data_IF_967989283542
#
_entry.id   IF_967989283542
#
_cell.length_a   1.000
_cell.length_b   1.000
_cell.length_c   1.000
_cell.angle_alpha   90.00
_cell.angle_beta   90.00
_cell.angle_gamma   90.00
#
_symmetry.space_group_name_H-M   'P 1'
#
loop_
_entity.id
_entity.type
_entity.pdbx_description
1 polymer ?
#
# COMPACT_ATOMS: atom_id res chain seq x y z
N UNK A 1 -38.23 6.65 69.67
CA UNK A 1 -38.19 5.39 69.23
C UNK A 1 -37.70 5.71 67.94
N UNK A 2 -36.27 6.36 67.65
CA UNK A 2 -36.32 6.69 66.32
C UNK A 2 -35.47 5.41 65.53
N UNK A 3 -35.70 5.18 64.29
CA UNK A 3 -35.36 3.96 63.31
C UNK A 3 -34.17 4.83 62.62
N UNK A 4 -32.98 4.50 63.08
CA UNK A 4 -32.00 4.95 61.90
C UNK A 4 -32.06 4.04 60.52
N UNK A 5 -32.32 4.33 59.29
CA UNK A 5 -32.53 3.77 57.80
C UNK A 5 -30.92 4.20 57.41
N UNK A 6 -29.95 3.04 57.61
CA UNK A 6 -28.86 3.00 56.92
C UNK A 6 -28.88 2.63 55.73
N UNK A 7 -28.85 3.03 54.27
CA UNK A 7 -28.69 3.45 53.06
C UNK A 7 -27.46 2.55 52.41
N UNK A 8 -27.12 1.73 52.58
CA UNK A 8 -25.61 1.14 51.99
C UNK A 8 -25.80 1.62 50.25
N UNK A 9 -25.04 2.11 49.60
CA UNK A 9 -24.74 3.05 48.06
C UNK A 9 -23.68 1.38 47.94
N UNK A 10 -24.45 1.36 47.32
CA UNK A 10 -23.65 -0.30 46.27
C UNK A 10 -22.68 0.14 45.26
N UNK A 11 -21.05 1.29 45.27
CA UNK A 11 -20.72 1.55 44.06
C UNK A 11 -20.40 0.26 42.98
N UNK A 12 -21.23 -0.02 41.92
CA UNK A 12 -21.09 -0.60 40.98
C UNK A 12 -19.62 -0.25 40.14
N UNK A 13 -18.57 -0.66 40.67
CA UNK A 13 -17.07 -0.38 39.92
C UNK A 13 -17.43 -1.37 38.74
N UNK A 14 -17.89 -0.56 37.45
CA UNK A 14 -17.72 -1.33 36.11
C UNK A 14 -16.52 -1.20 35.76
N UNK A 15 -15.77 -2.35 35.93
CA UNK A 15 -14.20 -2.10 35.30
C UNK A 15 -14.30 -1.95 33.85
N UNK A 16 -13.96 -0.65 33.06
CA UNK A 16 -14.04 -0.60 32.02
C UNK A 16 -13.16 -1.81 30.94
N UNK A 17 -13.61 -2.57 30.80
CA UNK A 17 -12.93 -4.16 30.25
C UNK A 17 -12.56 -3.07 28.75
N UNK A 18 -11.23 -3.09 28.87
CA UNK A 18 -10.00 -2.49 27.79
C UNK A 18 -10.63 -3.57 26.39
N UNK A 19 -11.29 -2.62 25.59
CA UNK A 19 -11.58 -3.54 24.45
C UNK A 19 -10.22 -4.31 23.89
N UNK A 20 -10.07 -6.09 23.38
CA UNK A 20 -9.53 -7.27 22.88
C UNK A 20 -8.88 -5.83 21.83
N UNK A 21 -7.19 -6.20 21.99
CA UNK A 21 -6.16 -5.87 21.00
C UNK A 21 -6.04 -6.73 19.75
N UNK A 22 -6.60 -5.28 18.54
CA UNK A 22 -7.23 -6.53 17.73
C UNK A 22 -5.71 -7.30 17.20
N UNK A 23 -5.48 -8.56 16.83
CA UNK A 23 -4.58 -9.65 16.28
C UNK A 23 -4.77 -9.78 14.60
N UNK A 24 -3.37 -9.70 14.58
CA UNK A 24 -3.06 -9.30 12.86
C UNK A 24 -3.46 -9.82 11.81
N UNK A 25 -4.56 -11.07 12.05
CA UNK A 25 -5.35 -11.69 10.83
C UNK A 25 -6.70 -10.95 11.02
N UNK A 26 -6.77 -10.40 12.12
CA UNK A 26 -8.01 -9.04 12.31
C UNK A 26 -7.71 -8.28 11.37
N UNK A 27 -6.14 -7.24 11.97
CA UNK A 27 -6.07 -6.38 10.74
C UNK A 27 -6.05 -6.70 9.14
N UNK A 28 -5.18 -7.59 9.17
CA UNK A 28 -5.54 -8.26 7.80
C UNK A 28 -6.69 -8.39 7.29
N UNK A 29 -7.59 -8.71 7.88
CA UNK A 29 -9.14 -8.69 7.43
C UNK A 29 -9.64 -7.39 7.27
N UNK A 30 -9.34 -6.65 8.05
CA UNK A 30 -9.80 -5.21 7.96
C UNK A 30 -9.33 -4.25 6.52
N UNK A 31 -8.10 -4.58 6.69
CA UNK A 31 -7.51 -4.06 5.33
C UNK A 31 -7.78 -4.91 3.82
N UNK A 32 -7.90 -5.77 4.22
CA UNK A 32 -8.93 -6.63 2.48
C UNK A 32 -10.60 -6.24 2.85
N UNK A 33 -10.74 -6.05 3.69
CA UNK A 33 -12.21 -5.55 3.62
C UNK A 33 -12.93 -4.11 3.32
N UNK A 34 -11.54 -3.64 3.87
CA UNK A 34 -11.31 -1.76 3.32
C UNK A 34 -11.45 -1.76 1.71
N UNK A 35 -10.13 -2.21 1.37
CA UNK A 35 -10.40 -2.60 -0.06
C UNK A 35 -11.27 -3.54 -0.77
N UNK A 36 -11.67 -4.47 -0.47
CA UNK A 36 -12.70 -5.10 -1.47
C UNK A 36 -14.01 -4.08 -1.84
N UNK A 37 -14.50 -3.25 -1.09
CA UNK A 37 -15.44 -2.07 -1.10
C UNK A 37 -14.84 -0.81 -1.80
N UNK A 38 -13.46 -1.16 -2.20
CA UNK A 38 -12.90 0.61 -2.59
C UNK A 38 -12.80 -0.17 -4.18
N UNK A 39 -13.26 1.38 -5.00
CA UNK A 39 -13.66 0.52 -6.40
C UNK A 39 -12.38 1.52 -7.40
N UNK A 40 -12.05 2.39 -6.83
CA UNK A 40 -11.09 4.13 -7.00
C UNK A 40 -10.27 4.61 -5.82
N UNK A 41 -9.09 4.64 -6.23
CA UNK A 41 -8.14 5.16 -5.10
C UNK A 41 -7.01 6.44 -5.80
N UNK A 42 -7.46 7.58 -5.65
CA UNK A 42 -6.32 8.23 -6.03
C UNK A 42 -5.36 8.92 -4.80
N UNK A 43 -3.95 9.31 -5.16
CA UNK A 43 -3.29 9.40 -4.17
C UNK A 43 -2.11 10.49 -4.77
N UNK A 44 -0.75 11.60 -3.41
CA UNK A 44 0.23 11.60 -3.98
C UNK A 44 1.05 10.62 -3.03
N UNK A 45 2.32 10.16 -3.16
CA UNK A 45 3.43 9.34 -2.88
C UNK A 45 4.50 9.75 -3.09
N UNK A 46 5.33 9.77 -2.08
CA UNK A 46 6.99 9.37 -1.89
C UNK A 46 7.29 8.44 -1.55
N UNK A 47 8.08 8.09 -2.46
CA UNK A 47 8.67 6.71 -2.36
C UNK A 47 10.52 6.62 -2.11
N UNK A 48 11.12 6.31 -1.13
CA UNK A 48 12.28 6.26 -0.46
C UNK A 48 12.89 4.73 -0.83
N UNK A 49 13.82 5.19 -1.63
CA UNK A 49 14.53 3.27 -1.80
C UNK A 49 15.63 3.88 -1.45
N UNK A 50 16.21 2.48 -0.61
CA UNK A 50 17.63 2.20 0.21
C UNK A 50 18.07 1.04 -0.15
N UNK A 51 18.77 1.86 -1.23
CA UNK A 51 20.39 0.54 -1.85
C UNK A 51 21.29 0.37 -0.57
N UNK A 52 20.84 -0.81 -0.37
CA UNK A 52 21.71 -0.96 1.26
C UNK A 52 23.51 -1.01 0.64
N UNK A 53 23.40 -1.98 -0.61
CA UNK A 53 24.38 -1.76 -0.94
C UNK A 53 25.60 -0.47 -1.08
N UNK A 54 24.71 0.09 -1.84
CA UNK A 54 25.56 1.60 -1.50
C UNK A 54 25.24 2.78 -0.26
N UNK A 55 24.55 1.88 0.73
CA UNK A 55 24.30 3.21 1.71
C UNK A 55 23.48 4.02 1.58
N UNK A 56 23.03 3.93 -0.09
CA UNK A 56 22.20 5.46 -0.50
C UNK A 56 20.96 5.05 -0.62
N UNK A 57 20.35 6.53 -0.51
CA UNK A 57 18.95 7.30 -0.11
C UNK A 57 18.51 7.52 -1.42
N UNK A 58 17.14 6.90 -2.37
CA UNK A 58 17.02 7.80 -3.31
C UNK A 58 15.61 8.12 -3.20
N UNK A 59 15.15 9.25 -3.03
CA UNK A 59 13.83 9.99 -2.94
C UNK A 59 12.89 10.43 -4.54
N UNK A 60 12.06 9.50 -4.23
CA UNK A 60 10.96 10.40 -5.84
C UNK A 60 9.83 10.76 -4.99
N UNK A 61 8.64 11.63 -6.19
CA UNK A 61 7.43 11.92 -5.44
C UNK A 61 6.61 11.47 -6.62
N UNK A 62 5.09 11.84 -6.47
CA UNK A 62 4.50 11.39 -7.59
C UNK A 62 2.81 11.42 -7.15
N UNK A 63 2.03 10.73 -8.18
CA UNK A 63 0.64 10.60 -8.12
C UNK A 63 0.76 9.13 -8.22
N UNK A 64 -0.20 8.77 -7.46
CA UNK A 64 -0.91 7.51 -7.85
C UNK A 64 -2.39 7.21 -8.34
N UNK A 65 -2.79 6.56 -9.17
CA UNK A 65 -4.27 6.29 -9.63
C UNK A 65 -4.61 4.79 -9.70
N UNK A 66 -5.55 4.45 -8.95
CA UNK A 66 -5.72 2.92 -9.10
C UNK A 66 -7.35 3.10 -9.17
N UNK A 67 -7.64 2.09 -10.17
CA UNK A 67 -9.08 2.08 -10.70
C UNK A 67 -9.08 0.57 -10.85
N UNK A 68 -10.16 -0.52 -10.06
CA UNK A 68 -10.42 -1.27 -10.25
C UNK A 68 -11.42 -2.06 -11.30
N UNK A 69 -11.25 -3.49 -12.08
CA UNK A 69 -10.25 -4.22 -11.98
C UNK A 69 -8.64 -4.18 -12.55
N UNK A 70 -7.50 -3.93 -12.32
CA UNK A 70 -6.56 -3.89 -12.28
C UNK A 70 -5.64 -2.63 -13.26
N UNK A 71 -6.84 -1.43 -13.25
CA UNK A 71 -6.39 -0.67 -13.87
C UNK A 71 -5.18 0.42 -12.63
N UNK A 72 -3.96 0.72 -13.50
CA UNK A 72 -3.52 1.48 -12.34
C UNK A 72 -2.43 2.55 -13.33
N UNK A 73 -2.14 3.81 -12.50
CA UNK A 73 -1.28 5.01 -13.25
C UNK A 73 -0.64 5.33 -11.98
N UNK A 74 1.27 4.84 -12.35
CA UNK A 74 1.86 5.94 -11.11
C UNK A 74 2.49 6.91 -12.44
N UNK A 75 2.31 7.89 -11.75
CA UNK A 75 3.27 9.31 -12.60
C UNK A 75 4.44 10.11 -11.72
N UNK A 76 5.01 9.59 -12.06
CA UNK A 76 6.60 10.66 -10.99
C UNK A 76 6.47 11.77 -11.52
N UNK A 77 6.79 12.41 -10.62
CA UNK A 77 7.07 14.12 -10.38
C UNK A 77 8.89 14.63 -10.66
N UNK A 78 9.55 13.18 -9.67
CA UNK A 78 10.49 13.30 -9.62
C UNK A 78 10.87 12.18 -9.29
N UNK A 79 11.92 11.21 -10.42
CA UNK A 79 12.05 12.04 -11.52
C UNK A 79 11.10 12.31 -12.35
N UNK A 80 11.35 13.77 -13.16
CA UNK A 80 10.14 13.48 -14.25
C UNK A 80 9.51 12.96 -15.07
N UNK A 81 8.50 12.87 -15.37
CA UNK A 81 8.23 11.98 -17.06
C UNK A 81 8.15 10.12 -16.60
N UNK A 82 9.07 10.13 -15.52
CA UNK A 82 8.23 8.10 -15.59
C UNK A 82 6.88 8.23 -15.37
N UNK A 83 6.51 6.20 -15.94
CA UNK A 83 5.39 6.48 -15.99
C UNK A 83 5.17 5.12 -15.89
N UNK A 84 4.47 4.36 -14.76
CA UNK A 84 3.66 3.02 -14.51
C UNK A 84 2.22 3.23 -15.03
N UNK A 85 1.82 2.44 -15.87
CA UNK A 85 0.28 2.41 -16.47
C UNK A 85 0.21 0.81 -16.70
N UNK A 86 -1.07 0.07 -15.74
CA UNK A 86 -2.05 -0.43 -16.52
C UNK A 86 -3.13 -0.52 -16.92
N UNK A 87 -3.89 -0.67 -17.68
CA UNK A 87 -4.89 -0.70 -18.56
C UNK A 87 -5.57 -1.59 -18.04
N UNK A 88 -5.50 -2.80 -17.58
CA UNK A 88 -5.76 -4.21 -16.44
C UNK A 88 -5.42 -5.19 -18.04
N UNK A 89 -4.92 -4.81 -18.84
CA UNK A 89 -4.48 -5.89 -19.71
C UNK A 89 -2.77 -6.24 -20.21
N UNK A 90 -2.51 -4.96 -20.18
CA UNK A 90 -1.20 -4.81 -20.34
C UNK A 90 -0.44 -3.65 -19.33
N UNK A 91 0.80 -3.77 -18.83
CA UNK A 91 1.63 -3.16 -17.91
C UNK A 91 2.63 -2.42 -18.95
N UNK A 92 2.54 -1.09 -19.17
CA UNK A 92 3.71 -0.20 -19.43
C UNK A 92 4.58 0.33 -18.45
N UNK A 93 5.79 0.21 -18.45
CA UNK A 93 7.12 1.11 -18.05
C UNK A 93 7.39 1.90 -18.62
N UNK A 94 7.79 3.00 -18.74
CA UNK A 94 7.99 4.62 -19.42
C UNK A 94 8.92 5.12 -18.72
N UNK A 95 10.33 5.26 -18.74
CA UNK A 95 11.64 5.90 -18.32
C UNK A 95 11.58 6.82 -19.41
N UNK A 96 12.41 8.22 -18.92
CA UNK A 96 12.28 9.34 -20.21
C UNK A 96 13.32 9.27 -20.27
N UNK A 97 14.14 9.91 -21.37
CA UNK A 97 15.28 10.32 -21.81
C UNK A 97 16.30 10.68 -20.08
N UNK A 98 17.08 10.26 -20.49
CA UNK A 98 18.01 10.72 -19.22
C UNK A 98 19.55 10.31 -19.88
N UNK A 99 20.42 11.49 -19.30
CA UNK A 99 21.99 11.30 -20.18
C UNK A 99 22.22 11.56 -21.50
N UNK A 100 21.65 12.16 -22.05
CA UNK A 100 21.54 11.92 -23.66
C UNK A 100 21.02 10.42 -24.80
N UNK A 101 21.16 9.65 -23.63
CA UNK A 101 19.71 8.36 -24.07
C UNK A 101 18.44 8.72 -24.09
N UNK A 102 17.74 8.06 -25.63
CA UNK A 102 16.61 8.57 -25.83
C UNK A 102 15.88 7.96 -24.68
N UNK A 103 14.71 8.10 -24.48
CA UNK A 103 13.45 7.35 -23.35
C UNK A 103 13.01 5.57 -23.77
N UNK A 104 12.73 5.21 -22.59
CA UNK A 104 12.86 3.94 -22.82
C UNK A 104 11.30 3.42 -22.61
N UNK A 105 10.34 2.41 -23.16
CA UNK A 105 9.52 1.56 -23.06
C UNK A 105 9.08 0.30 -23.13
N UNK A 106 8.55 -0.29 -21.82
CA UNK A 106 8.76 -1.75 -21.43
C UNK A 106 6.86 -2.22 -21.41
N UNK A 107 6.67 -3.42 -22.05
CA UNK A 107 5.28 -3.30 -22.48
C UNK A 107 5.56 -5.00 -22.48
N UNK A 108 4.52 -5.36 -21.17
CA UNK A 108 4.32 -6.80 -20.93
C UNK A 108 2.41 -7.04 -20.54
N UNK A 109 2.12 -7.75 -21.16
CA UNK A 109 0.92 -8.62 -21.24
C UNK A 109 0.77 -9.18 -19.34
N UNK A 110 -0.21 -8.51 -19.00
CA UNK A 110 -0.67 -9.35 -17.49
C UNK A 110 -1.38 -10.53 -17.28
N UNK A 111 -0.33 -11.43 -17.87
CA UNK A 111 -0.98 -12.60 -17.48
C UNK A 111 -0.70 -13.32 -16.31
N UNK A 112 -1.96 -13.43 -15.93
CA UNK A 112 -2.08 -13.72 -14.33
C UNK A 112 -1.16 -13.24 -13.54
N UNK A 113 -1.19 -12.36 -12.04
CA UNK A 113 0.06 -12.40 -11.24
C UNK A 113 1.12 -11.60 -11.16
N UNK A 114 0.95 -10.83 -12.27
CA UNK A 114 2.63 -10.27 -12.99
C UNK A 114 2.94 -8.34 -12.10
N UNK A 115 1.30 -7.98 -11.76
CA UNK A 115 1.42 -6.50 -11.05
C UNK A 115 2.06 -6.73 -10.01
N UNK A 116 2.94 -6.02 -9.21
CA UNK A 116 4.15 -5.80 -8.16
C UNK A 116 2.65 -6.59 -6.75
N UNK A 117 3.04 -7.95 -6.43
CA UNK A 117 2.39 -8.66 -5.71
C UNK A 117 2.06 -7.35 -4.62
N UNK A 118 3.36 -6.82 -3.99
CA UNK A 118 2.77 -5.92 -2.68
C UNK A 118 2.09 -5.26 -2.74
N UNK A 119 1.60 -4.59 -4.15
CA UNK A 119 0.16 -3.50 -4.36
C UNK A 119 -1.19 -3.97 -5.12
N UNK A 120 -0.86 -5.70 -5.23
CA UNK A 120 -2.35 -6.60 -5.57
C UNK A 120 -3.29 -6.65 -5.08
N UNK A 121 -3.45 -6.24 -3.47
CA UNK A 121 -4.69 -5.74 -2.65
C UNK A 121 -5.96 -4.67 -3.12
N UNK A 122 -4.71 -3.50 -3.45
CA UNK A 122 -4.85 -2.17 -4.20
C UNK A 122 -5.76 -2.60 -5.32
N UNK A 123 -5.32 -3.12 -6.20
CA UNK A 123 -5.90 -3.71 -7.30
C UNK A 123 -6.72 -4.85 -7.60
N UNK A 124 -7.45 -5.15 -5.98
CA UNK A 124 -8.31 -6.30 -6.35
C UNK A 124 -8.03 -7.74 -7.01
N UNK A 125 -6.70 -8.27 -7.03
CA UNK A 125 -6.24 -9.28 -7.85
C UNK A 125 -5.83 -10.21 -7.08
N UNK A 126 -5.43 -9.80 -5.72
CA UNK A 126 -5.10 -11.07 -4.82
C UNK A 126 -5.64 -10.85 -3.39
N UNK A 127 -5.70 -11.52 -2.69
CA UNK A 127 -6.84 -12.01 -1.22
C UNK A 127 -5.20 -12.30 -0.61
N UNK A 128 -4.82 -10.97 0.70
CA UNK A 128 -3.60 -10.85 1.99
C UNK A 128 -3.93 -12.78 2.52
N UNK A 129 -5.30 -13.27 2.97
CA UNK A 129 -5.14 -14.65 3.92
C UNK A 129 -5.22 -15.65 3.02
N UNK A 130 -5.01 -15.51 1.45
CA UNK A 130 -4.42 -16.99 0.82
C UNK A 130 -3.05 -16.67 0.35
N UNK A 131 -2.00 -15.66 0.51
CA UNK A 131 -1.06 -15.41 -0.43
C UNK A 131 0.42 -15.44 0.88
N UNK A 132 -0.59 -14.52 2.05
CA UNK A 132 0.73 -14.19 3.36
C UNK A 132 0.19 -14.70 4.36
N UNK A 133 1.31 -14.97 5.56
CA UNK A 133 1.36 -14.87 7.05
C UNK A 133 1.19 -13.73 7.36
N UNK A 134 0.78 -13.22 8.77
CA UNK A 134 0.42 -12.30 9.46
C UNK A 134 1.07 -11.65 10.40
N UNK A 135 2.02 -10.74 11.09
CA UNK A 135 2.83 -10.28 12.60
C UNK A 135 2.48 -8.74 12.68
N UNK A 136 2.22 -8.88 13.84
CA UNK A 136 1.52 -7.20 14.39
C UNK A 136 3.16 -6.88 15.17
N UNK A 137 3.65 -5.73 14.57
CA UNK A 137 4.68 -5.07 14.89
C UNK A 137 4.49 -3.61 15.86
N UNK A 138 5.52 -3.32 16.86
CA UNK A 138 5.52 -2.01 18.07
C UNK A 138 5.35 -1.23 17.03
N UNK A 139 4.26 -0.56 16.93
CA UNK A 139 3.72 0.61 16.40
C UNK A 139 4.78 1.59 16.72
N UNK A 140 5.25 2.07 17.62
CA UNK A 140 6.46 2.53 18.75
C UNK A 140 7.74 2.88 17.87
N UNK A 141 7.99 1.96 17.66
CA UNK A 141 9.47 1.60 16.77
C UNK A 141 9.65 2.28 15.19
N UNK A 142 8.04 2.34 14.69
CA UNK A 142 7.88 3.11 13.05
C UNK A 142 7.33 4.13 13.30
N UNK A 143 7.17 4.69 14.43
CA UNK A 143 6.68 6.22 14.48
C UNK A 143 5.32 6.02 14.31
N UNK A 144 4.50 5.25 13.77
CA UNK A 144 2.73 5.00 13.68
C UNK A 144 1.95 5.02 14.75
N UNK A 145 2.16 5.61 15.59
CA UNK A 145 1.31 5.08 16.97
C UNK A 145 -0.37 4.91 17.01
N UNK A 146 -0.74 6.00 15.82
CA UNK A 146 -1.70 6.26 15.32
C UNK A 146 -2.64 5.13 14.87
N UNK A 147 -1.66 3.76 14.38
CA UNK A 147 -2.28 2.89 13.32
C UNK A 147 -1.72 1.38 13.66
N UNK A 148 -1.99 0.82 13.09
CA UNK A 148 -1.23 -0.97 13.06
C UNK A 148 -0.10 -1.12 12.22
N UNK A 149 1.08 -1.45 12.94
CA UNK A 149 2.17 -1.95 11.76
C UNK A 149 1.79 -3.54 11.91
N UNK A 150 1.82 -4.16 10.22
CA UNK A 150 1.63 -5.10 10.06
C UNK A 150 2.52 -5.50 8.88
N UNK A 151 3.12 -6.67 9.67
CA UNK A 151 4.54 -7.37 8.27
C UNK A 151 3.48 -8.98 7.93
N UNK A 152 3.49 -8.30 6.60
CA UNK A 152 2.94 -10.05 6.04
C UNK A 152 4.42 -10.43 5.14
N UNK A 153 4.49 -11.63 5.25
CA UNK A 153 5.63 -12.96 5.21
C UNK A 153 4.69 -13.87 3.71
N UNK A 154 5.44 -13.81 2.96
CA UNK A 154 4.42 -14.64 1.25
C UNK A 154 4.87 -15.91 2.00
N UNK A 155 3.51 -16.83 1.99
CA UNK A 155 3.54 -17.88 2.09
C UNK A 155 4.25 -19.15 1.23
N UNK A 156 4.49 -18.50 0.04
CA UNK A 156 5.15 -18.98 -1.40
C UNK A 156 6.15 -18.26 -1.37
N UNK A 157 7.59 -18.59 -1.66
CA UNK A 157 8.78 -17.51 -1.77
C UNK A 157 8.45 -16.87 -3.11
N UNK A 158 8.83 -15.34 -2.69
CA UNK A 158 8.91 -14.52 -3.88
C UNK A 158 9.64 -13.75 -4.26
N UNK A 159 10.50 -14.19 -5.64
CA UNK A 159 11.41 -13.57 -5.90
C UNK A 159 12.21 -12.31 -6.02
N UNK A 160 11.05 -11.09 -5.53
CA UNK A 160 11.40 -10.00 -5.52
C UNK A 160 10.99 -8.96 -3.82
N UNK A 161 10.90 -9.86 -3.24
CA UNK A 161 10.25 -9.59 -1.69
C UNK A 161 10.49 -10.40 -0.87
N UNK A 162 10.92 -10.09 0.28
CA UNK A 162 10.93 -11.27 1.53
C UNK A 162 10.03 -10.77 2.84
N UNK A 163 9.15 -9.50 2.59
CA UNK A 163 8.30 -9.24 3.84
C UNK A 163 7.87 -7.89 2.91
N UNK A 164 6.30 -7.24 3.29
CA UNK A 164 5.94 -6.43 3.29
C UNK A 164 5.53 -6.10 4.67
N UNK A 165 5.28 -4.55 4.83
CA UNK A 165 5.14 -3.81 6.26
C UNK A 165 3.97 -2.81 5.49
N UNK A 166 3.05 -3.18 5.93
CA UNK A 166 1.84 -2.35 6.33
C UNK A 166 1.10 -1.38 7.38
N UNK A 167 1.17 -0.31 7.07
CA UNK A 167 0.90 1.20 7.84
C UNK A 167 -0.72 1.31 7.87
N UNK A 168 -1.28 0.92 8.70
CA UNK A 168 -2.73 0.38 9.01
C UNK A 168 -3.62 1.32 9.44
N UNK A 169 -4.53 2.24 9.06
CA UNK A 169 -5.14 3.23 10.00
C UNK A 169 -6.37 2.28 10.93
N UNK A 170 -6.40 2.36 12.06
CA UNK A 170 -7.05 2.19 13.48
C UNK A 170 -8.54 2.52 13.53
N UNK A 171 -8.63 3.62 13.14
CA UNK A 171 -9.72 4.13 13.35
C UNK A 171 -10.84 5.41 12.28
N UNK A 172 -12.02 5.44 12.33
CA UNK A 172 -12.46 6.31 11.96
C UNK A 172 -13.14 6.00 10.17
N UNK A 173 -13.26 6.90 9.35
CA UNK A 173 -14.03 6.33 8.38
C UNK A 173 -12.91 5.49 7.16
N UNK A 174 -11.49 5.67 7.33
CA UNK A 174 -10.52 4.93 6.93
C UNK A 174 -10.23 3.70 7.66
N UNK A 175 -10.52 3.36 8.14
CA UNK A 175 -10.31 1.73 9.22
C UNK A 175 -9.86 1.11 8.04
N UNK A 176 -8.79 0.35 8.50
CA UNK A 176 -8.04 -0.46 7.08
C UNK A 176 -7.23 0.30 5.80
N UNK A 177 -7.37 1.36 5.80
CA UNK A 177 -6.57 2.05 4.89
C UNK A 177 -5.23 1.98 5.29
N UNK A 178 -4.23 1.57 4.02
CA UNK A 178 -3.12 1.52 3.98
C UNK A 178 -2.01 3.08 3.95
N UNK A 179 -1.30 3.60 4.61
CA UNK A 179 -0.79 4.60 4.33
C UNK A 179 0.52 5.34 3.93
N UNK A 180 1.04 3.66 4.44
CA UNK A 180 2.70 3.71 4.02
C UNK A 180 2.60 1.94 3.90
N UNK A 181 3.45 1.81 3.16
CA UNK A 181 4.02 0.39 2.85
C UNK A 181 5.71 -0.04 2.37
N UNK A 182 5.96 -0.06 3.23
CA UNK A 182 7.66 -1.08 3.44
C UNK A 182 7.42 -2.11 2.50
N UNK A 183 8.49 -2.49 1.53
CA UNK A 183 8.68 -3.77 0.97
C UNK A 183 10.28 -3.85 1.29
N UNK A 184 10.84 -4.81 1.71
CA UNK A 184 11.89 -5.83 2.24
C UNK A 184 12.23 -6.76 1.00
N UNK A 185 13.28 -6.17 -0.09
CA UNK A 185 13.14 -6.89 -1.21
C UNK A 185 14.84 -7.67 -0.66
N UNK A 186 14.57 -8.92 -1.77
CA UNK A 186 15.17 -10.31 -1.43
C UNK A 186 16.69 -9.58 -1.01
N UNK A 187 17.22 -8.68 -2.00
CA UNK A 187 18.33 -8.02 -2.06
C UNK A 187 18.54 -7.08 -1.28
N UNK A 188 17.87 -6.88 0.39
CA UNK A 188 18.16 -6.42 1.46
C UNK A 188 17.74 -4.58 1.12
N UNK A 189 17.45 -4.20 -0.06
CA UNK A 189 17.18 -3.43 -0.38
C UNK A 189 15.58 -2.43 0.68
N UNK A 190 15.42 -1.71 0.90
CA UNK A 190 14.13 -1.12 1.53
C UNK A 190 13.01 -0.54 0.95
N UNK A 191 12.04 -0.45 0.28
CA UNK A 191 11.67 0.55 -0.97
C UNK A 191 10.07 0.92 0.09
N UNK A 192 10.27 2.32 1.00
CA UNK A 192 9.40 2.91 1.38
C UNK A 192 8.28 3.66 -0.06
N UNK A 193 6.70 3.50 0.73
CA UNK A 193 6.11 3.74 0.01
C UNK A 193 4.96 5.27 0.91
N UNK A 194 4.76 6.15 0.91
CA UNK A 194 4.00 7.28 1.85
C UNK A 194 3.12 7.47 0.85
N UNK A 195 1.67 7.59 1.33
CA UNK A 195 0.41 8.06 0.46
C UNK A 195 0.33 8.90 1.66
N UNK A 196 0.22 10.28 0.44
CA UNK A 196 -0.99 11.47 1.47
C UNK A 196 -2.41 12.18 0.11
N UNK A 197 -2.97 12.47 0.84
CA UNK A 197 -4.03 13.35 -0.33
C UNK A 197 -5.43 12.33 -0.45
N UNK A 198 -5.10 11.08 0.20
CA UNK A 198 -5.78 9.83 -0.49
C UNK A 198 -7.18 10.04 -0.37
N UNK A 199 -8.17 10.15 -1.49
CA UNK A 199 -9.16 9.99 -1.97
C UNK A 199 -9.97 8.39 -2.62
N UNK A 200 -10.73 8.22 -1.85
CA UNK A 200 -11.30 6.53 -2.04
C UNK A 200 -12.67 6.40 -3.02
N UNK A 201 -12.68 5.95 -4.05
CA UNK A 201 -14.62 5.89 -4.24
C UNK A 201 -14.72 7.36 -5.22
N UNK A 202 -13.70 8.53 -5.87
CA UNK A 202 -13.27 9.28 -6.22
C UNK A 202 -13.52 8.93 -7.92
N UNK A 203 -14.21 9.50 -8.64
CA UNK A 203 -14.38 9.54 -10.37
C UNK A 203 -12.91 9.60 -10.81
N UNK A 204 -13.12 8.28 -11.38
CA UNK A 204 -11.84 8.27 -12.29
C UNK A 204 -12.16 8.05 -14.06
N UNK A 205 -11.79 8.84 -14.87
CA UNK A 205 -11.95 8.49 -15.96
C UNK A 205 -10.74 7.66 -16.85
N UNK A 206 -11.37 6.20 -17.84
CA UNK A 206 -10.62 5.63 -18.21
C UNK A 206 -9.42 5.92 -19.26
N UNK A 207 -9.43 7.20 -19.63
CA UNK A 207 -8.44 7.54 -20.34
C UNK A 207 -7.31 7.88 -19.42
N UNK A 208 -7.32 7.87 -18.61
CA UNK A 208 -5.98 8.25 -17.18
C UNK A 208 -4.88 6.66 -17.65
N UNK A 209 -5.23 6.00 -17.74
CA UNK A 209 -4.83 4.71 -17.94
C UNK A 209 -4.40 4.08 -19.35
N UNK A 210 -4.73 5.47 -20.49
CA UNK A 210 -4.09 5.17 -21.86
C UNK A 210 -2.67 5.79 -21.51
N UNK A 211 -1.45 5.44 -22.11
CA UNK A 211 -0.69 5.75 -22.41
C UNK A 211 0.29 6.01 -23.35
N UNK A 212 0.50 6.45 -24.62
CA UNK A 212 1.44 6.53 -25.90
C UNK A 212 3.31 6.91 -25.28
N UNK A 213 4.03 6.10 -25.42
CA UNK A 213 5.15 7.16 -24.97
C UNK A 213 5.63 8.15 -26.54
N UNK A 214 6.62 8.97 -26.13
CA UNK A 214 7.06 10.16 -26.99
C UNK A 214 7.41 9.90 -28.18
N UNK A 215 7.27 10.54 -29.14
CA UNK A 215 7.91 10.03 -30.81
C UNK A 215 9.67 9.61 -30.34
N UNK A 216 10.62 8.55 -30.81
CA UNK A 216 11.64 8.27 -30.86
C UNK A 216 12.13 7.73 -28.95
N UNK A 217 10.55 7.04 -28.38
CA UNK A 217 10.99 6.41 -27.85
C UNK A 217 11.77 4.94 -28.04
N UNK A 218 12.64 4.43 -27.23
CA UNK A 218 13.37 2.94 -27.29
C UNK A 218 12.12 1.85 -27.00
N UNK A 219 11.72 0.83 -27.79
CA UNK A 219 11.03 -0.16 -27.33
C UNK A 219 11.81 -1.35 -26.67
N UNK A 220 11.78 -1.54 -25.50
CA UNK A 220 12.65 -2.90 -24.60
C UNK A 220 11.90 -3.84 -24.22
N UNK A 221 12.58 -5.40 -24.66
CA UNK A 221 11.38 -6.09 -24.28
C UNK A 221 12.41 -6.80 -22.79
N UNK A 222 11.33 -7.11 -21.50
CA UNK A 222 11.63 -7.57 -20.32
C UNK A 222 12.09 -9.05 -20.52
#
# INVERSE_FOLDING_TARGET
>A
SGALVVLLSALANTSAQAAPKADAKQVAERVQAFYDRTKAVQSKFQQVYYLRLYKKKVTSKGQVVVKKPGKMRWSYGNPAGKVIVSDGKVVKVYDPPEGGEPGQIFEQAIAGHQLPLAFSFLLGTARLDADFSFQLLDPKRYEFERGYVLKLLPKKPNPQFEALVLFVEKEGDALGAVRRVLIVETSGNLNWFNFSDMKFNAKVDDGVFRFEAPKGTRRARL
#
